data_IF_220453492204
#
_entry.id   IF_220453492204
#
_cell.length_a   1.000
_cell.length_b   1.000
_cell.length_c   1.000
_cell.angle_alpha   90.00
_cell.angle_beta   90.00
_cell.angle_gamma   90.00
#
_symmetry.space_group_name_H-M   'P 1'
#
loop_
_entity.id
_entity.type
_entity.pdbx_description
1 polymer ?
#
# COMPACT_ATOMS: atom_id res chain seq x y z
N UNK A 1 -8.46 14.92 -63.12
CA UNK A 1 -7.29 15.48 -62.15
C UNK A 1 -8.11 16.50 -61.38
N UNK A 2 -8.36 16.42 -60.36
CA UNK A 2 -7.10 16.76 -58.81
C UNK A 2 -7.41 15.86 -57.79
N UNK A 3 -6.75 14.75 -57.05
CA UNK A 3 -6.85 13.99 -56.03
C UNK A 3 -6.47 14.73 -54.71
N UNK A 4 -6.85 14.34 -53.61
CA UNK A 4 -6.10 14.61 -51.93
C UNK A 4 -6.42 15.62 -51.53
N UNK A 5 -7.09 15.42 -49.98
CA UNK A 5 -6.67 15.02 -48.89
C UNK A 5 -7.32 14.62 -48.05
N UNK A 6 -7.90 13.39 -47.33
CA UNK A 6 -7.83 13.12 -46.05
C UNK A 6 -8.80 13.52 -45.03
N UNK A 7 -9.52 13.22 -44.95
CA UNK A 7 -10.08 13.50 -43.31
C UNK A 7 -9.07 12.70 -42.49
N UNK A 8 -8.59 13.38 -41.74
CA UNK A 8 -7.61 12.94 -40.22
C UNK A 8 -8.44 12.34 -39.21
N UNK A 9 -9.13 11.04 -39.31
CA UNK A 9 -9.53 10.39 -38.10
C UNK A 9 -8.58 10.64 -36.89
N UNK A 10 -8.78 10.77 -35.86
CA UNK A 10 -7.84 10.41 -34.80
C UNK A 10 -7.59 9.25 -34.52
N UNK A 11 -5.94 9.15 -35.06
CA UNK A 11 -5.87 7.68 -35.02
C UNK A 11 -5.74 6.73 -33.61
N UNK A 12 -6.82 5.90 -33.28
CA UNK A 12 -6.84 5.04 -32.08
C UNK A 12 -5.54 4.66 -31.41
N UNK A 13 -4.59 4.97 -32.13
CA UNK A 13 -3.13 4.42 -31.56
C UNK A 13 -2.77 5.39 -30.48
N UNK A 14 -3.73 6.72 -29.51
CA UNK A 14 -3.25 7.31 -28.56
C UNK A 14 -3.90 6.68 -28.01
N UNK A 15 -4.52 5.74 -27.20
CA UNK A 15 -5.32 5.24 -26.35
C UNK A 15 -4.55 3.90 -25.85
N UNK A 16 -3.56 3.62 -26.15
CA UNK A 16 -2.74 2.86 -25.53
C UNK A 16 -1.18 3.36 -24.59
N UNK A 17 -1.23 4.67 -24.64
CA UNK A 17 -0.19 4.81 -23.21
C UNK A 17 -1.02 5.02 -22.12
N UNK A 18 -1.62 3.43 -21.85
CA UNK A 18 -1.66 2.94 -20.68
C UNK A 18 -0.40 2.39 -20.30
N UNK A 19 0.64 3.48 -18.97
CA UNK A 19 1.73 3.83 -18.60
C UNK A 19 2.15 2.24 -18.27
N UNK A 20 2.39 1.43 -19.38
CA UNK A 20 2.91 -0.16 -18.88
C UNK A 20 4.70 -0.21 -18.31
N UNK A 21 5.00 1.18 -18.61
CA UNK A 21 6.23 1.28 -16.76
C UNK A 21 5.60 0.86 -16.04
N UNK A 22 5.88 -0.37 -15.60
CA UNK A 22 6.14 -0.68 -14.02
C UNK A 22 6.65 0.85 -13.35
N UNK A 23 6.18 2.10 -12.47
CA UNK A 23 6.05 2.93 -12.40
C UNK A 23 7.58 3.16 -11.74
N UNK A 24 8.80 3.42 -12.06
CA UNK A 24 10.31 2.97 -11.90
C UNK A 24 10.81 2.87 -10.57
N UNK A 25 9.81 3.35 -9.51
CA UNK A 25 10.21 3.51 -8.03
C UNK A 25 9.97 2.12 -7.80
N UNK A 26 9.11 1.03 -8.40
CA UNK A 26 8.98 -0.70 -8.04
C UNK A 26 10.26 -1.19 -7.80
N UNK A 27 11.09 -0.87 -9.05
CA UNK A 27 12.37 -1.66 -9.34
C UNK A 27 13.32 -1.54 -8.13
N UNK A 28 13.03 -0.56 -6.86
CA UNK A 28 13.16 0.04 -6.04
C UNK A 28 12.64 -0.55 -4.79
N UNK A 29 11.93 -0.90 -4.60
CA UNK A 29 11.14 -1.70 -3.82
C UNK A 29 11.97 -3.05 -3.05
N UNK A 30 11.80 -2.66 -1.87
CA UNK A 30 12.41 -3.67 -1.43
C UNK A 30 11.88 -5.29 -0.50
N UNK A 31 10.65 -4.91 -0.55
CA UNK A 31 9.80 -5.65 -0.59
C UNK A 31 9.42 -6.89 -1.58
N UNK A 32 10.12 -6.70 -2.84
CA UNK A 32 10.62 -7.51 -3.71
C UNK A 32 12.29 -8.65 -3.73
N UNK A 33 13.13 -7.96 -2.52
CA UNK A 33 13.93 -8.81 -2.13
C UNK A 33 13.37 -10.03 -0.62
N UNK A 34 12.27 -10.00 -0.35
CA UNK A 34 12.22 -10.64 0.28
C UNK A 34 11.32 -11.64 -0.11
N UNK A 35 10.93 -12.66 0.82
CA UNK A 35 9.84 -13.63 0.74
C UNK A 35 8.47 -13.17 0.87
N UNK A 36 7.47 -13.50 -0.57
CA UNK A 36 6.26 -12.90 -0.56
C UNK A 36 5.09 -13.50 0.05
N UNK A 37 5.43 -14.30 0.78
CA UNK A 37 4.44 -14.82 2.10
C UNK A 37 4.91 -13.85 3.78
N UNK A 38 5.66 -13.17 3.81
CA UNK A 38 5.75 -12.28 4.79
C UNK A 38 4.79 -10.98 4.70
N UNK A 39 4.17 -10.86 3.33
CA UNK A 39 3.27 -9.44 2.89
C UNK A 39 1.44 -10.65 3.48
N UNK A 40 1.70 -11.73 3.61
CA UNK A 40 0.36 -12.55 3.57
C UNK A 40 -0.29 -13.20 4.55
N UNK A 41 1.20 -13.50 5.60
CA UNK A 41 0.57 -14.21 6.64
C UNK A 41 0.69 -13.10 7.58
N UNK A 42 -0.59 -13.29 8.66
CA UNK A 42 -0.76 -12.38 10.05
C UNK A 42 0.03 -12.55 10.75
N UNK A 43 1.38 -13.83 10.69
CA UNK A 43 2.40 -13.78 11.88
C UNK A 43 3.04 -13.05 11.16
N UNK A 44 3.51 -12.43 10.14
CA UNK A 44 5.01 -11.73 9.63
C UNK A 44 4.37 -10.12 9.53
N UNK A 45 2.87 -9.92 9.97
CA UNK A 45 2.63 -8.75 9.78
C UNK A 45 3.61 -7.48 10.68
N UNK A 46 4.47 -7.86 11.60
CA UNK A 46 5.29 -6.97 12.26
C UNK A 46 6.38 -6.66 11.47
N UNK A 47 6.81 -8.15 11.13
CA UNK A 47 8.58 -8.18 10.13
C UNK A 47 8.17 -7.29 8.48
N UNK A 48 6.82 -7.55 8.52
CA UNK A 48 6.45 -6.73 7.12
C UNK A 48 6.26 -4.80 6.79
N UNK A 49 5.68 -4.22 8.33
CA UNK A 49 5.90 -3.41 8.24
C UNK A 49 7.37 -2.70 8.89
N UNK A 50 8.14 -3.45 9.39
CA UNK A 50 9.47 -3.07 9.94
C UNK A 50 10.20 -2.56 8.21
N UNK A 51 9.71 -4.01 7.60
CA UNK A 51 10.53 -3.85 6.09
C UNK A 51 10.07 -2.41 5.22
N UNK A 52 8.59 -2.55 5.71
CA UNK A 52 8.35 -0.92 4.86
C UNK A 52 8.46 0.46 5.09
N UNK A 53 9.25 0.20 6.41
CA UNK A 53 9.23 1.90 7.29
C UNK A 53 10.84 2.10 7.19
N UNK A 54 11.48 0.96 6.23
CA UNK A 54 13.06 1.57 5.90
C UNK A 54 13.10 1.14 4.31
N UNK A 55 12.03 1.28 3.73
CA UNK A 55 11.82 1.02 1.93
C UNK A 55 12.71 2.07 1.48
N UNK A 56 13.13 2.56 0.57
CA UNK A 56 13.64 3.75 -0.04
C UNK A 56 12.49 4.57 -0.83
N UNK A 57 11.46 3.75 -1.20
CA UNK A 57 10.24 4.38 -2.16
C UNK A 57 8.87 4.02 -1.11
N UNK A 58 9.14 3.72 0.13
CA UNK A 58 7.68 4.26 0.55
C UNK A 58 6.78 5.49 0.50
N UNK A 59 7.29 6.55 -0.27
CA UNK A 59 6.55 7.86 -0.58
C UNK A 59 5.96 7.44 -1.61
N UNK A 60 6.30 6.81 -2.62
CA UNK A 60 6.05 6.61 -4.44
C UNK A 60 4.82 5.15 -3.48
N UNK A 61 5.12 4.44 -3.05
CA UNK A 61 4.29 3.38 -2.61
C UNK A 61 2.79 3.66 -2.32
N UNK A 62 2.95 4.31 -1.26
CA UNK A 62 1.82 5.22 -0.56
C UNK A 62 1.37 5.77 -1.76
N UNK A 63 1.75 6.90 -2.59
CA UNK A 63 0.65 8.03 -3.60
C UNK A 63 0.35 6.53 -4.66
N UNK A 64 0.98 5.34 -5.22
CA UNK A 64 0.33 5.05 -5.58
C UNK A 64 -0.71 4.34 -5.22
N UNK A 65 -0.91 3.45 -3.84
CA UNK A 65 -1.77 3.02 -3.34
C UNK A 65 -3.39 4.25 -3.31
N UNK A 66 -2.75 5.41 -3.07
CA UNK A 66 -3.96 6.44 -3.08
C UNK A 66 -4.64 6.28 -4.55
N UNK A 67 -3.37 6.35 -5.64
CA UNK A 67 -4.15 6.37 -6.58
C UNK A 67 -5.20 5.15 -7.08
N UNK A 68 -4.35 3.99 -6.73
CA UNK A 68 -5.59 2.86 -6.63
C UNK A 68 -6.85 2.84 -6.30
N UNK A 69 -6.57 3.94 -4.96
CA UNK A 69 -7.98 3.94 -4.18
C UNK A 69 -9.22 4.85 -4.50
N UNK A 70 -8.52 5.57 -5.71
CA UNK A 70 -9.15 7.06 -5.96
C UNK A 70 -10.29 6.20 -7.65
N UNK A 71 -10.10 5.28 -7.85
CA UNK A 71 -10.23 4.70 -9.09
C UNK A 71 -11.49 3.69 -8.57
N UNK A 72 -12.82 4.05 -9.01
CA UNK A 72 -13.92 3.09 -8.85
C UNK A 72 -13.72 2.21 -9.44
N UNK A 73 -14.28 0.61 -9.42
CA UNK A 73 -14.65 0.12 -8.02
C UNK A 73 -14.20 -0.51 -6.69
N UNK A 74 -12.32 0.19 -7.55
CA UNK A 74 -11.29 -0.68 -6.71
C UNK A 74 -10.99 -0.27 -5.11
N UNK A 75 -10.42 -0.62 -4.56
CA UNK A 75 -10.27 -0.45 -2.77
C UNK A 75 -9.02 -1.60 -2.61
N UNK A 76 -7.87 -0.13 -1.94
CA UNK A 76 -7.18 -0.96 -1.75
C UNK A 76 -6.69 -1.91 -0.68
N UNK A 77 -5.85 -2.83 -0.74
CA UNK A 77 -6.05 -3.70 0.72
C UNK A 77 -4.40 -4.70 0.98
N UNK A 78 -4.94 -4.91 1.76
CA UNK A 78 -3.00 -5.35 2.40
C UNK A 78 -2.40 -4.41 2.89
N UNK A 79 -0.88 -4.64 2.72
CA UNK A 79 0.67 -3.96 3.39
C UNK A 79 0.85 -2.36 2.27
N UNK A 80 0.30 -1.88 2.44
CA UNK A 80 1.03 -0.84 1.70
C UNK A 80 1.64 0.32 2.28
N UNK A 81 2.91 0.86 2.12
CA UNK A 81 3.53 1.73 3.21
C UNK A 81 3.72 1.52 4.53
N UNK A 82 3.87 0.55 4.94
CA UNK A 82 3.63 -0.16 6.30
C UNK A 82 1.91 -0.09 7.29
N UNK A 83 1.02 0.56 6.43
CA UNK A 83 -0.42 0.47 6.44
C UNK A 83 -0.77 -0.83 6.23
N UNK A 84 -1.25 -1.64 6.79
CA UNK A 84 -2.33 -2.65 7.05
C UNK A 84 -3.21 -2.43 6.50
N UNK A 85 -4.80 -2.49 5.63
CA UNK A 85 -5.28 -2.22 4.63
C UNK A 85 -6.23 -3.23 4.71
N UNK A 86 -7.52 -3.87 5.52
CA UNK A 86 -8.30 -5.25 5.63
C UNK A 86 -9.35 -4.74 4.42
N UNK A 87 -9.34 -6.11 3.89
CA UNK A 87 -10.09 -6.58 2.59
C UNK A 87 -11.44 -6.17 2.93
N UNK A 88 -12.17 -6.45 4.40
CA UNK A 88 -13.62 -5.71 4.78
C UNK A 88 -13.15 -4.50 5.68
N UNK A 89 -13.53 -3.55 5.62
CA UNK A 89 -12.94 -2.22 6.54
C UNK A 89 -14.59 -1.15 6.06
N UNK A 90 -14.59 -0.73 7.35
CA UNK A 90 -15.79 0.36 7.59
C UNK A 90 -15.45 1.65 6.33
N UNK A 91 -16.63 2.15 6.26
CA UNK A 91 -15.82 3.70 5.21
C UNK A 91 -15.44 4.66 6.20
N UNK A 92 -15.71 4.71 7.44
CA UNK A 92 -14.68 5.74 8.80
C UNK A 92 -13.56 5.18 8.96
N UNK A 93 -13.13 3.91 8.64
CA UNK A 93 -12.26 3.53 9.29
C UNK A 93 -11.00 3.33 8.16
N UNK A 94 -11.61 3.22 6.76
CA UNK A 94 -11.21 3.14 5.57
C UNK A 94 -10.18 4.38 5.58
N UNK A 95 -11.13 5.56 5.10
CA UNK A 95 -11.03 6.92 5.25
C UNK A 95 -9.34 7.72 6.15
N UNK A 96 -9.70 6.98 7.29
CA UNK A 96 -8.44 7.14 8.30
C UNK A 96 -7.00 6.37 7.61
N UNK A 97 -7.22 5.15 7.34
CA UNK A 97 -5.62 4.19 6.81
C UNK A 97 -5.64 4.96 5.15
N UNK A 98 -6.49 5.79 4.67
CA UNK A 98 -6.38 6.53 3.49
C UNK A 98 -5.07 7.57 3.68
N UNK A 99 -5.82 8.53 5.19
CA UNK A 99 -5.01 9.79 5.51
C UNK A 99 -3.86 9.50 5.88
N UNK A 100 -3.51 8.57 6.73
CA UNK A 100 -2.13 7.55 6.99
C UNK A 100 -1.45 7.17 5.67
N UNK A 101 -1.83 7.52 4.74
CA UNK A 101 -1.20 7.31 3.37
C UNK A 101 -1.04 8.25 2.96
N UNK A 102 -1.64 9.05 3.14
CA UNK A 102 -1.76 10.91 2.70
C UNK A 102 -0.30 11.20 3.33
N UNK A 103 -0.34 11.18 4.34
CA UNK A 103 0.53 11.62 5.56
C UNK A 103 2.19 11.02 4.62
N UNK A 104 1.83 9.60 4.72
CA UNK A 104 3.27 8.96 4.48
C UNK A 104 3.86 9.54 2.48
N UNK A 105 3.08 9.90 2.21
CA UNK A 105 3.56 9.86 0.80
C UNK A 105 4.19 11.50 0.50
N UNK A 106 3.48 12.30 1.47
CA UNK A 106 4.31 13.66 1.64
C UNK A 106 5.20 14.04 2.34
N UNK A 107 5.59 12.83 3.33
CA UNK A 107 6.58 13.23 4.46
C UNK A 107 7.89 12.15 4.38
N UNK A 108 7.20 10.92 3.97
CA UNK A 108 8.49 9.69 4.02
C UNK A 108 8.34 9.27 5.17
N UNK A 109 7.54 9.64 6.70
CA UNK A 109 7.29 9.52 8.00
C UNK A 109 6.18 8.40 7.70
N UNK A 110 6.17 7.46 9.04
CA UNK A 110 5.24 6.80 9.76
C UNK A 110 4.22 7.59 10.52
N UNK A 111 3.28 7.92 10.87
CA UNK A 111 2.15 8.44 11.27
C UNK A 111 2.86 8.33 12.54
N UNK A 112 2.34 9.67 13.85
CA UNK A 112 2.79 9.38 15.06
C UNK A 112 1.64 8.37 15.36
N UNK A 113 2.01 6.58 15.57
CA UNK A 113 1.07 6.15 16.69
C UNK A 113 0.83 6.96 17.65
N UNK A 114 -0.48 7.52 18.10
CA UNK A 114 -1.14 7.81 19.17
C UNK A 114 -0.86 6.74 19.85
N UNK A 115 -0.29 6.47 21.24
CA UNK A 115 -0.34 5.24 22.04
C UNK A 115 -1.34 5.12 23.00
N UNK A 116 -2.40 4.31 22.14
CA UNK A 116 -2.90 3.92 22.94
C UNK A 116 -2.53 2.59 23.95
N UNK A 117 -2.12 3.21 24.99
CA UNK A 117 -1.81 1.64 25.53
C UNK A 117 -3.27 0.90 26.44
N UNK A 118 -3.12 -0.25 25.16
CA UNK A 118 -4.31 -0.97 25.61
C UNK A 118 -3.19 -2.27 26.04
N UNK A 119 -2.54 -1.59 27.54
CA UNK A 119 -1.92 -3.03 28.56
C UNK A 119 -3.19 -4.48 28.44
N UNK A 120 -2.97 -5.07 27.16
CA UNK A 120 -3.67 -6.39 27.79
C UNK A 120 -3.10 -6.90 29.12
N UNK A 121 -4.26 -7.29 30.42
CA UNK A 121 -3.57 -7.61 31.53
C UNK A 121 -3.17 -8.83 31.56
N UNK A 122 -1.80 -8.62 31.80
CA UNK A 122 -1.05 -10.17 32.04
C UNK A 122 -1.79 -10.71 32.65
N UNK A 123 -1.87 -12.37 31.96
CA UNK A 123 -2.95 -13.25 32.92
C UNK A 123 -1.46 -13.69 33.38
N UNK A 124 -1.12 -13.91 34.43
CA UNK A 124 0.01 -14.70 35.22
C UNK A 124 -0.29 -15.97 35.35
N UNK A 125 0.18 -16.71 34.30
CA UNK A 125 0.46 -18.48 34.43
C UNK A 125 0.80 -18.54 35.51
N UNK A 126 -0.12 -18.94 36.75
CA UNK A 126 -0.08 -19.72 38.01
C UNK A 126 0.14 -20.92 37.10
N UNK A 127 1.36 -22.09 37.23
CA UNK A 127 1.58 -23.01 37.32
C UNK A 127 2.47 -23.74 37.88
N UNK A 128 2.55 -23.06 39.50
CA UNK A 128 3.08 -24.18 40.29
C UNK A 128 2.56 -25.54 40.09
N UNK A 129 3.13 -26.44 38.97
CA UNK A 129 3.28 -28.26 39.56
C UNK A 129 4.61 -28.65 40.09
N UNK A 130 4.90 -28.52 41.24
CA UNK A 130 5.85 -29.44 41.59
C UNK A 130 5.67 -30.24 42.76
N UNK A 131 5.63 -31.63 42.35
CA UNK A 131 6.29 -32.79 43.02
C UNK A 131 6.00 -33.27 44.35
#
# INVERSE_FOLDING_TARGET
MEVVSMSSAPSLASLTLVDNREDAWQQRADCRRHDPDIWHEAAFTKQAKAICAQCPVIRDCAAHALRIAALPPHRVNGLWASIDIPLKVESSEYRKLLNHLRYIAATGMQPPTRNRHRESPDHPADQDIAV
#
